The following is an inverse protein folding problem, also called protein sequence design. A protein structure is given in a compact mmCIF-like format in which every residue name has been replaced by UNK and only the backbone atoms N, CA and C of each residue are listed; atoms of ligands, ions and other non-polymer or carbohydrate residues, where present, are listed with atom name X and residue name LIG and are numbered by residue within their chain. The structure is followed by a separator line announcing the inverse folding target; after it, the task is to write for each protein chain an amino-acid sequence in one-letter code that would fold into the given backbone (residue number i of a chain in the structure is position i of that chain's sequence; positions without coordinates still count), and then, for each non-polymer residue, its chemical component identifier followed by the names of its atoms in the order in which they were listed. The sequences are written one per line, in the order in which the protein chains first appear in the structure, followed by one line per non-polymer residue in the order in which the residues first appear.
data_IF_513903416641
#
_entry.id   IF_513903416641
#
_cell.length_a   1.000
_cell.length_b   1.000
_cell.length_c   1.000
_cell.angle_alpha   90.00
_cell.angle_beta   90.00
_cell.angle_gamma   90.00
#
_symmetry.space_group_name_H-M   'P 1'
#
loop_
_entity.id
_entity.type
_entity.pdbx_description
1 polymer ?
#
# COMPACT_ATOMS: atom_id res chain seq x y z
N UNK A 1 21.63 -0.11 9.42
CA UNK A 1 20.77 0.93 9.47
C UNK A 1 19.62 0.72 9.03
N UNK A 2 18.22 1.33 9.49
CA UNK A 2 16.88 1.83 9.58
C UNK A 2 16.61 2.35 8.47
N UNK A 3 15.52 1.22 7.93
CA UNK A 3 14.66 0.86 6.58
C UNK A 3 13.64 2.07 6.74
N UNK A 4 12.94 2.02 7.80
CA UNK A 4 12.12 3.26 8.03
C UNK A 4 12.61 3.92 9.47
N UNK A 5 12.76 4.98 9.32
CA UNK A 5 13.34 6.07 11.09
C UNK A 5 12.17 6.92 10.74
N UNK A 6 11.43 7.03 12.09
CA UNK A 6 9.73 8.10 12.04
C UNK A 6 10.77 8.69 13.50
N UNK A 7 10.84 10.29 13.33
CA UNK A 7 11.35 11.34 14.13
C UNK A 7 10.53 11.92 14.78
N UNK A 8 10.04 12.08 16.02
CA UNK A 8 9.39 13.20 16.46
C UNK A 8 7.75 13.28 16.01
N UNK A 9 6.98 12.61 15.47
CA UNK A 9 6.23 12.78 14.49
C UNK A 9 5.10 13.26 15.65
N UNK A 10 4.15 14.69 15.16
CA UNK A 10 3.02 14.92 15.60
C UNK A 10 1.76 14.92 14.50
N UNK A 11 0.61 14.32 14.59
CA UNK A 11 -0.51 14.97 13.61
C UNK A 11 -1.70 15.36 14.31
N UNK A 12 -2.31 16.41 14.26
CA UNK A 12 -3.18 17.29 15.02
C UNK A 12 -4.20 17.76 13.86
N UNK A 13 -5.17 17.78 14.32
CA UNK A 13 -6.27 17.99 13.33
C UNK A 13 -7.03 18.89 13.93
N UNK A 14 -7.15 20.48 13.66
CA UNK A 14 -6.91 21.37 14.94
C UNK A 14 -6.62 21.52 16.12
N UNK A 15 -7.72 21.33 17.47
CA UNK A 15 -7.08 21.43 18.28
C UNK A 15 -7.08 20.24 19.14
N UNK A 16 -7.46 18.99 17.91
CA UNK A 16 -7.36 17.58 18.28
C UNK A 16 -5.64 16.79 18.52
N UNK A 17 -4.93 16.33 18.78
CA UNK A 17 -4.10 16.09 19.38
C UNK A 17 -4.28 14.41 18.85
N UNK A 18 -3.69 13.51 17.80
CA UNK A 18 -3.84 12.21 17.30
C UNK A 18 -2.99 11.17 17.17
N UNK A 19 -1.68 12.21 17.01
CA UNK A 19 -0.80 11.51 16.95
C UNK A 19 0.15 12.42 18.03
N UNK A 20 1.39 11.73 19.12
CA UNK A 20 1.87 12.75 20.28
C UNK A 20 3.13 12.59 20.07
N UNK A 21 4.50 12.64 19.20
CA UNK A 21 5.75 12.40 19.33
C UNK A 21 6.11 11.60 19.28
N UNK A 22 5.79 10.63 17.84
CA UNK A 22 6.18 9.10 18.00
C UNK A 22 7.12 8.80 17.31
N UNK A 23 7.79 8.43 17.75
CA UNK A 23 9.29 7.67 17.27
C UNK A 23 9.29 6.27 17.22
N UNK A 24 10.15 5.68 16.08
CA UNK A 24 10.30 4.55 15.74
C UNK A 24 11.39 4.02 14.74
N UNK A 25 11.96 3.34 15.12
CA UNK A 25 12.76 2.34 13.98
C UNK A 25 12.38 1.24 13.48
N UNK A 26 12.14 0.95 12.13
CA UNK A 26 12.35 -0.84 11.35
C UNK A 26 13.31 -0.56 10.53
N UNK A 27 14.29 -1.90 10.77
CA UNK A 27 14.72 -2.60 10.10
C UNK A 27 14.27 -3.34 8.99
N UNK A 28 15.27 -2.78 7.32
CA UNK A 28 14.60 -4.14 6.59
C UNK A 28 14.27 -5.47 6.93
N UNK A 29 13.53 -5.78 6.33
CA UNK A 29 12.48 -7.20 6.54
C UNK A 29 12.39 -7.27 7.76
N UNK A 30 12.44 -6.65 8.75
CA UNK A 30 11.22 -6.70 9.56
C UNK A 30 10.15 -6.87 9.96
N UNK A 31 9.04 -7.21 10.33
CA UNK A 31 7.97 -7.34 11.10
C UNK A 31 7.42 -6.39 11.96
N UNK A 32 6.83 -5.33 11.81
CA UNK A 32 6.29 -4.36 13.06
C UNK A 32 4.86 -4.70 13.07
N UNK A 33 4.10 -4.98 14.64
CA UNK A 33 2.76 -5.22 14.91
C UNK A 33 2.37 -3.83 15.59
N UNK A 34 1.28 -3.37 15.04
CA UNK A 34 0.72 -2.00 15.63
C UNK A 34 -0.52 -2.41 16.47
N UNK A 35 -0.73 -2.35 17.53
CA UNK A 35 -2.14 -2.77 18.33
C UNK A 35 -2.27 -1.49 19.37
N UNK A 36 -3.73 -1.93 19.31
CA UNK A 36 -4.09 -0.36 20.47
C UNK A 36 -5.46 -0.23 20.25
N UNK A 37 -6.54 0.40 20.86
CA UNK A 37 -7.62 0.41 21.13
C UNK A 37 -8.04 1.71 19.39
N UNK A 38 -9.58 1.43 19.25
CA UNK A 38 -10.29 1.69 18.14
C UNK A 38 -10.18 3.54 18.13
N UNK A 39 -9.82 4.21 17.46
CA UNK A 39 -9.68 5.34 17.00
C UNK A 39 -8.54 6.28 17.94
N UNK A 40 -7.35 5.06 18.28
CA UNK A 40 -6.28 5.47 19.07
C UNK A 40 -4.66 5.78 17.88
N UNK A 41 -5.63 6.36 16.77
CA UNK A 41 -4.67 6.96 15.87
C UNK A 41 -3.54 6.46 14.73
N UNK A 42 -4.16 4.43 14.91
CA UNK A 42 -3.18 3.47 14.20
C UNK A 42 -3.65 3.60 12.64
N UNK A 43 -4.65 4.64 11.82
CA UNK A 43 -4.88 4.57 10.64
C UNK A 43 -4.56 5.60 10.39
N UNK A 44 -4.63 6.93 11.21
CA UNK A 44 -3.51 8.42 10.87
C UNK A 44 -2.47 7.79 10.25
N UNK A 45 -1.75 7.09 11.52
CA UNK A 45 0.16 6.83 11.41
C UNK A 45 0.32 6.01 10.16
N UNK A 46 -0.66 4.86 9.37
CA UNK A 46 -0.56 4.44 8.68
C UNK A 46 -0.29 4.95 7.15
N UNK A 47 -1.68 6.26 7.15
CA UNK A 47 -1.58 7.15 6.01
C UNK A 47 -0.48 8.35 6.11
N UNK A 48 0.07 8.51 7.41
CA UNK A 48 1.58 8.93 7.01
C UNK A 48 2.57 8.53 6.55
N UNK A 49 2.35 6.93 6.89
CA UNK A 49 3.83 6.22 6.35
C UNK A 49 3.35 5.92 4.41
N UNK A 50 2.61 5.72 3.70
CA UNK A 50 1.94 5.96 2.87
C UNK A 50 1.97 6.99 1.81
N UNK A 51 2.23 8.30 2.81
CA UNK A 51 2.57 9.20 2.02
C UNK A 51 1.41 9.94 1.72
N UNK A 52 0.22 9.90 2.12
CA UNK A 52 -1.38 10.14 1.74
C UNK A 52 -1.74 11.85 2.44
N UNK A 53 -0.77 11.99 3.79
CA UNK A 53 -0.45 12.60 4.79
C UNK A 53 0.71 12.98 4.53
N UNK A 54 0.87 14.55 5.26
CA UNK A 54 2.14 14.86 5.85
C UNK A 54 2.13 15.25 7.41
N UNK A 55 3.00 14.94 8.32
CA UNK A 55 2.97 14.72 9.48
C UNK A 55 3.05 16.43 10.21
N UNK A 56 2.08 17.09 10.79
CA UNK A 56 2.22 18.15 11.73
C UNK A 56 3.55 18.99 11.93
N UNK A 57 4.12 17.90 12.79
CA UNK A 57 5.70 18.27 12.99
C UNK A 57 6.61 16.80 13.02
N UNK A 58 7.56 16.65 12.92
CA UNK A 58 8.46 15.70 12.92
C UNK A 58 8.76 15.21 10.80
N UNK A 59 9.16 14.58 10.96
CA UNK A 59 9.95 13.47 9.84
C UNK A 59 9.79 11.90 9.90
N UNK A 60 9.59 11.47 8.95
CA UNK A 60 9.57 10.19 8.70
C UNK A 60 10.51 10.03 7.23
N UNK A 61 11.78 9.21 7.39
CA UNK A 61 12.74 8.79 6.77
C UNK A 61 12.50 7.36 5.97
N UNK A 62 12.76 7.07 4.77
CA UNK A 62 12.80 5.70 4.10
C UNK A 62 14.60 5.58 3.49
N UNK A 63 14.88 4.53 4.01
CA UNK A 63 16.17 4.55 3.62
C UNK A 63 17.17 5.56 3.87
N UNK A 64 17.18 6.55 4.67
CA UNK A 64 17.53 7.80 5.02
C UNK A 64 17.12 8.59 4.38
N UNK A 65 16.56 8.70 3.06
CA UNK A 65 15.71 9.70 2.36
C UNK A 65 14.05 10.26 2.87
N UNK A 66 13.78 11.65 3.27
CA UNK A 66 12.28 11.82 3.40
C UNK A 66 11.21 11.34 2.55
N UNK A 67 10.41 10.77 3.33
CA UNK A 67 9.40 10.26 2.63
C UNK A 67 8.44 10.76 1.42
N UNK A 68 8.58 10.33 0.71
CA UNK A 68 7.67 11.05 -0.66
C UNK A 68 6.25 11.62 -0.55
N UNK A 69 5.85 13.29 -0.64
CA UNK A 69 4.51 13.53 -0.49
C UNK A 69 3.31 12.79 -1.11
N UNK A 70 3.87 12.00 -1.91
CA UNK A 70 2.64 10.93 -2.79
C UNK A 70 3.46 9.54 -2.77
N UNK A 71 2.45 8.49 -2.76
CA UNK A 71 2.30 7.14 -2.43
C UNK A 71 2.94 7.02 -3.97
N UNK A 72 4.54 6.53 -3.79
CA UNK A 72 5.01 5.69 -4.88
C UNK A 72 4.91 4.15 -5.21
N UNK A 73 5.33 3.29 -5.60
CA UNK A 73 5.62 2.06 -5.99
C UNK A 73 6.67 1.19 -4.69
N UNK A 74 6.91 2.11 -3.85
CA UNK A 74 7.85 1.40 -3.29
C UNK A 74 6.95 0.97 -1.97
N UNK A 75 6.06 1.60 -1.38
CA UNK A 75 4.79 1.34 -0.04
C UNK A 75 3.66 1.16 -0.95
N UNK A 76 3.22 -0.13 -0.49
CA UNK A 76 1.81 -0.92 -1.48
C UNK A 76 1.12 -0.52 0.74
N UNK A 77 0.01 -1.35 0.15
CA UNK A 77 -1.22 -1.12 1.41
C UNK A 77 -1.98 -2.13 0.68
N UNK A 78 -2.71 -3.41 2.06
CA UNK A 78 -3.30 -4.35 1.92
C UNK A 78 -4.60 -3.80 2.67
N UNK A 79 -5.76 -3.15 2.07
CA UNK A 79 -6.95 -2.81 2.59
C UNK A 79 -8.17 -3.91 3.46
N UNK A 80 -8.56 -3.71 4.10
CA UNK A 80 -9.60 -4.31 4.71
C UNK A 80 -11.01 -4.69 4.52
N UNK A 81 -11.16 -4.12 3.23
CA UNK A 81 -12.61 -4.10 2.58
C UNK A 81 -12.61 -3.35 0.77
N UNK A 82 -13.19 -3.23 -0.06
CA UNK A 82 -13.33 -2.36 -0.77
C UNK A 82 -12.36 -2.36 -1.95
N UNK A 83 -11.44 -3.37 -1.93
CA UNK A 83 -10.35 -3.03 -2.71
C UNK A 83 -9.89 -3.79 -3.95
N UNK A 84 -10.98 -4.12 -4.72
CA UNK A 84 -11.48 -5.09 -5.93
C UNK A 84 -12.31 -4.17 -6.76
N UNK A 85 -12.44 -4.09 -8.01
CA UNK A 85 -13.30 -3.92 -9.00
C UNK A 85 -14.43 -5.05 -9.45
N UNK A 86 -15.47 -4.57 -8.82
CA UNK A 86 -16.79 -5.25 -9.32
C UNK A 86 -16.85 -5.93 -10.50
N UNK A 87 -16.87 -4.91 -11.44
CA UNK A 87 -16.86 -5.32 -12.96
C UNK A 87 -15.65 -6.03 -13.60
N UNK A 88 -14.82 -6.81 -13.10
CA UNK A 88 -13.51 -7.67 -12.98
C UNK A 88 -13.59 -8.08 -12.69
N UNK A 89 -13.36 -9.70 -13.07
CA UNK A 89 -13.50 -11.15 -12.39
C UNK A 89 -11.91 -10.60 -11.47
N UNK A 90 -11.45 -11.55 -10.75
CA UNK A 90 -10.47 -12.30 -9.83
C UNK A 90 -9.14 -12.48 -10.70
N UNK A 91 -8.75 -12.45 -11.83
CA UNK A 91 -8.01 -12.38 -12.75
C UNK A 91 -7.64 -11.04 -13.03
N UNK A 92 -8.49 -10.33 -13.70
CA UNK A 92 -8.33 -8.78 -14.43
C UNK A 92 -8.12 -8.16 -12.84
N UNK A 93 -8.45 -8.33 -12.01
CA UNK A 93 -8.49 -7.29 -10.61
C UNK A 93 -6.83 -7.58 -10.11
N UNK A 94 -6.27 -8.46 -10.42
CA UNK A 94 -5.06 -8.68 -9.88
C UNK A 94 -4.09 -8.05 -11.57
N UNK A 95 -4.25 -8.67 -12.70
CA UNK A 95 -3.51 -8.72 -13.73
C UNK A 95 -3.69 -6.97 -13.43
N UNK A 96 -4.80 -6.09 -13.32
CA UNK A 96 -4.87 -4.54 -13.67
C UNK A 96 -3.95 -3.71 -12.95
N UNK A 97 -3.11 -4.41 -11.58
CA UNK A 97 -2.02 -4.13 -10.84
C UNK A 97 -0.92 -3.91 -11.72
N UNK A 98 -0.23 -5.11 -12.80
CA UNK A 98 0.48 -5.33 -13.45
C UNK A 98 0.58 -4.45 -14.73
N UNK A 99 -0.67 -4.42 -14.85
CA UNK A 99 -0.62 -3.27 -16.38
C UNK A 99 -0.85 -1.77 -16.07
N UNK A 100 -1.05 -1.44 -15.42
CA UNK A 100 -1.40 -0.03 -14.85
C UNK A 100 0.06 1.01 -15.17
N UNK A 101 1.20 -0.10 -14.37
CA UNK A 101 2.69 -0.09 -14.14
C UNK A 101 3.22 0.45 -15.59
N UNK A 102 2.81 -0.68 -16.59
CA UNK A 102 3.48 -0.97 -17.32
C UNK A 102 3.42 -0.40 -19.35
N UNK A 103 2.04 0.30 -18.77
CA UNK A 103 1.02 1.13 -19.71
C UNK A 103 1.44 2.14 -20.08
N UNK A 104 2.52 2.92 -21.05
CA UNK A 104 2.56 4.80 -20.95
C UNK A 104 1.54 5.51 -21.50
N UNK A 105 0.14 4.77 -21.69
CA UNK A 105 -0.81 5.94 -22.59
C UNK A 105 -2.15 5.66 -22.14
N UNK A 106 -3.03 4.58 -22.05
CA UNK A 106 -3.88 4.44 -21.44
C UNK A 106 -4.33 3.43 -20.70
N UNK A 107 -3.29 3.17 -19.03
CA UNK A 107 -3.57 1.89 -18.34
C UNK A 107 -4.02 0.15 -18.73
N UNK A 108 -3.93 0.21 -19.85
CA UNK A 108 -4.23 -1.43 -20.96
C UNK A 108 -2.88 -1.32 -21.56
N UNK A 109 -2.54 -2.58 -21.65
CA UNK A 109 -1.72 -3.40 -22.01
C UNK A 109 -1.92 -4.28 -23.45
N UNK A 110 -1.43 -4.41 -24.36
CA UNK A 110 -2.01 -4.86 -25.62
C UNK A 110 -0.89 -6.38 -26.45
N UNK A 111 -1.20 -7.19 -27.18
CA UNK A 111 -0.77 -8.39 -27.24
C UNK A 111 -0.71 -9.08 -26.44
N UNK A 112 1.24 -9.33 -26.77
CA UNK A 112 2.18 -10.14 -25.50
C UNK A 112 2.10 -10.03 -24.46
N UNK A 113 2.56 -8.78 -23.81
CA UNK A 113 2.33 -7.85 -22.95
C UNK A 113 1.27 -8.08 -21.50
N UNK A 114 -0.01 -8.16 -22.09
CA UNK A 114 -1.05 -8.09 -21.44
C UNK A 114 -1.03 -9.82 -21.33
N UNK A 115 -0.73 -10.47 -22.59
CA UNK A 115 -0.83 -11.95 -21.93
C UNK A 115 0.08 -12.43 -20.58
N UNK A 116 1.17 -11.80 -20.69
CA UNK A 116 1.95 -12.34 -19.91
C UNK A 116 1.70 -11.90 -18.58
N UNK A 117 1.62 -10.71 -18.23
CA UNK A 117 0.51 -9.58 -17.16
C UNK A 117 -0.57 -10.58 -16.57
N UNK A 118 -1.50 -11.33 -17.20
CA UNK A 118 -2.36 -12.43 -16.96
C UNK A 118 -1.77 -13.90 -16.42
N UNK A 119 -0.66 -14.13 -17.61
CA UNK A 119 0.17 -15.55 -16.46
C UNK A 119 0.87 -15.06 -15.54
N UNK A 120 0.89 -14.00 -14.85
CA UNK A 120 2.07 -13.41 -13.81
C UNK A 120 0.89 -13.55 -12.82
N UNK A 121 -0.74 -12.96 -13.02
CA UNK A 121 -1.29 -12.48 -12.11
C UNK A 121 -2.19 -13.81 -11.85
N UNK A 122 -2.34 -15.00 -13.01
CA UNK A 122 -2.57 -16.79 -12.28
C UNK A 122 -1.71 -17.06 -11.24
N UNK A 123 -0.51 -17.28 -11.60
CA UNK A 123 0.68 -17.90 -11.10
C UNK A 123 0.44 -17.20 -9.25
N UNK A 124 0.54 -15.84 -9.55
CA UNK A 124 0.47 -15.01 -7.78
C UNK A 124 -1.41 -15.75 -7.16
N UNK A 125 -2.03 -15.76 -7.91
CA UNK A 125 -3.37 -16.27 -7.58
C UNK A 125 -3.39 -17.70 -7.17
N UNK A 126 -2.28 -18.67 -7.90
CA UNK A 126 -2.39 -20.11 -7.79
C UNK A 126 -1.42 -20.29 -6.17
N UNK A 127 -0.59 -19.20 -6.11
CA UNK A 127 0.04 -19.42 -4.72
C UNK A 127 -0.39 -19.11 -3.55
N UNK A 128 -1.89 -18.32 -3.60
CA UNK A 128 -2.63 -17.68 -2.52
C UNK A 128 -4.08 -19.29 -2.73
N UNK A 129 -4.00 -20.02 -3.39
CA UNK A 129 -5.27 -20.81 -3.52
C UNK A 129 -6.44 -20.79 -4.43
N UNK A 130 -5.82 -19.31 -4.97
CA UNK A 130 -7.52 -18.79 -5.79
C UNK A 130 -7.30 -19.14 -7.12
N UNK A 131 -6.65 -20.28 -7.48
CA UNK A 131 -6.71 -21.39 -8.87
C UNK A 131 -7.75 -21.37 -9.21
N UNK A 132 -8.63 -21.30 -8.36
CA UNK A 132 -10.44 -22.26 -9.07
C UNK A 132 -11.52 -21.09 -9.20
N UNK A 133 -10.73 -19.90 -9.17
CA UNK A 133 -11.84 -18.65 -8.75
C UNK A 133 -11.39 -17.52 -9.67
N UNK A 134 -10.30 -17.34 -10.90
CA UNK A 134 -9.92 -16.96 -11.61
C UNK A 134 -10.83 -15.85 -12.63
N UNK A 135 -12.29 -16.52 -13.01
CA UNK A 135 -13.40 -16.22 -14.16
C UNK A 135 -14.53 -15.71 -12.71
N UNK A 136 -14.28 -15.48 -11.08
CA UNK A 136 -15.27 -15.35 -10.64
C UNK A 136 -15.14 -14.19 -10.58
N UNK A 137 -16.26 -13.42 -10.05
CA UNK A 137 -16.21 -12.05 -9.99
C UNK A 137 -16.59 -11.79 -8.36
N UNK A 138 -15.89 -10.86 -7.86
CA UNK A 138 -15.96 -10.27 -6.53
C UNK A 138 -17.51 -9.82 -6.00
N UNK A 139 -17.83 -10.99 -4.63
CA UNK A 139 -19.43 -10.40 -4.49
C UNK A 139 -20.01 -9.01 -3.30
#
# INVERSE_FOLDING_TARGET
MSFIDIKNIWQEYGDHVVLECINLQVKEGEFCSMVGASGCGKSTFLRLLLGQEQPTRGAILLDGQPLAAEPDRSRGVVFQRYSVFPHLNVLDNVAIGLELPASPLLGRLFGGRKREARQQAQRMLEKVGLGHALDKYPA
#
